data_IF_010886030536
#
_entry.id   IF_010886030536
#
_cell.length_a   1.000
_cell.length_b   1.000
_cell.length_c   1.000
_cell.angle_alpha   90.00
_cell.angle_beta   90.00
_cell.angle_gamma   90.00
#
_symmetry.space_group_name_H-M   'P 1'
#
loop_
_entity.id
_entity.type
_entity.pdbx_description
1 polymer ?
#
# COMPACT_ATOMS: atom_id res chain seq x y z
N UNK A 1 33.70 11.68 14.65
CA UNK A 1 32.50 11.37 14.09
C UNK A 1 31.68 9.81 13.79
N UNK A 2 32.13 8.86 14.31
CA UNK A 2 31.65 7.68 14.23
C UNK A 2 31.30 6.75 15.27
N UNK A 3 31.42 7.88 16.22
CA UNK A 3 30.61 6.66 18.20
C UNK A 3 29.15 7.21 17.87
N UNK A 4 28.70 7.79 17.35
CA UNK A 4 27.03 8.47 17.75
C UNK A 4 26.26 7.47 17.18
N UNK A 5 26.47 6.59 16.24
CA UNK A 5 25.82 5.74 15.19
C UNK A 5 25.68 4.36 15.85
N UNK A 6 26.56 4.17 16.64
CA UNK A 6 26.91 2.47 17.50
C UNK A 6 26.14 3.14 18.75
N UNK A 7 25.87 3.62 19.36
CA UNK A 7 25.38 4.14 20.59
C UNK A 7 23.56 3.72 20.51
N UNK A 8 23.18 4.61 19.36
CA UNK A 8 21.57 4.22 19.54
C UNK A 8 21.29 2.61 18.57
N UNK A 9 22.57 1.72 18.47
CA UNK A 9 21.83 0.58 17.86
C UNK A 9 22.10 -0.43 19.55
N UNK A 10 22.58 0.32 20.27
CA UNK A 10 22.90 -1.39 21.55
C UNK A 10 22.25 -0.62 22.46
N UNK A 11 21.67 0.33 23.09
CA UNK A 11 20.34 0.32 23.43
C UNK A 11 19.09 -0.02 22.81
N UNK A 12 18.55 -0.42 21.89
CA UNK A 12 17.59 -1.10 21.91
C UNK A 12 17.33 -2.33 21.32
N UNK A 13 18.87 -3.21 21.69
CA UNK A 13 19.04 -4.64 21.96
C UNK A 13 18.95 -5.16 23.28
N UNK A 14 19.04 -4.18 24.29
CA UNK A 14 19.63 -4.77 25.77
C UNK A 14 18.73 -5.69 25.92
N UNK A 15 17.30 -5.81 25.96
CA UNK A 15 16.61 -6.95 26.37
C UNK A 15 15.23 -7.43 25.86
N UNK A 16 15.63 -7.25 24.10
CA UNK A 16 14.49 -7.31 23.08
C UNK A 16 15.04 -8.48 22.26
N UNK A 17 13.90 -9.65 22.05
CA UNK A 17 13.95 -10.16 21.01
C UNK A 17 14.21 -10.04 19.53
N UNK A 18 14.80 -10.32 18.36
CA UNK A 18 14.65 -9.92 17.32
C UNK A 18 13.64 -9.77 16.85
N UNK A 19 12.89 -10.89 16.93
CA UNK A 19 11.15 -10.60 16.67
C UNK A 19 10.38 -9.12 17.01
N UNK A 20 10.92 -8.96 17.74
CA UNK A 20 9.92 -7.78 18.77
C UNK A 20 10.77 -6.61 17.84
N UNK A 21 12.23 -6.46 18.11
CA UNK A 21 12.60 -5.41 16.93
C UNK A 21 12.10 -5.40 15.60
N UNK A 22 12.01 -6.22 15.02
CA UNK A 22 11.94 -6.12 13.93
C UNK A 22 10.22 -5.76 13.67
N UNK A 23 9.11 -5.91 14.44
CA UNK A 23 7.86 -6.04 14.61
C UNK A 23 7.67 -4.29 15.39
N UNK A 24 8.69 -3.69 16.02
CA UNK A 24 8.47 -2.17 16.61
C UNK A 24 9.32 -1.14 15.21
N UNK A 25 10.84 -1.71 14.09
CA UNK A 25 10.77 -1.29 12.88
C UNK A 25 9.54 -1.40 11.91
N UNK A 26 8.98 -2.27 11.84
CA UNK A 26 7.57 -2.65 11.04
C UNK A 26 6.68 -1.39 11.42
N UNK A 27 6.27 -1.86 12.59
CA UNK A 27 5.22 -0.37 13.14
C UNK A 27 5.25 0.62 13.01
N UNK A 28 6.77 1.33 13.17
CA UNK A 28 7.56 2.63 13.20
C UNK A 28 7.32 3.03 11.37
N UNK A 29 7.84 1.96 10.53
CA UNK A 29 7.66 2.43 9.26
C UNK A 29 5.76 2.21 8.31
N UNK A 30 5.32 1.26 8.89
CA UNK A 30 3.89 1.76 8.65
C UNK A 30 3.13 2.46 9.26
N UNK A 31 3.20 3.49 10.10
CA UNK A 31 2.80 4.59 11.21
C UNK A 31 3.27 5.98 9.58
N UNK A 32 4.66 5.71 9.39
CA UNK A 32 4.86 6.68 8.55
C UNK A 32 4.36 6.79 7.04
N UNK A 33 4.11 5.59 6.97
CA UNK A 33 3.26 6.07 5.12
C UNK A 33 1.95 5.47 5.29
N UNK A 34 1.02 5.25 6.65
CA UNK A 34 -0.12 4.74 7.11
C UNK A 34 -0.85 5.78 5.75
N UNK A 35 -0.69 6.64 5.52
CA UNK A 35 -1.87 7.47 4.99
C UNK A 35 -1.68 7.19 3.32
N UNK A 36 -0.39 6.68 2.39
CA UNK A 36 -0.45 6.27 1.41
C UNK A 36 -1.33 4.90 1.19
N UNK A 37 -1.11 4.13 2.45
CA UNK A 37 -1.60 2.70 2.88
C UNK A 37 -3.14 2.80 2.69
N UNK A 38 -3.87 4.08 3.05
CA UNK A 38 -5.12 4.48 3.44
C UNK A 38 -5.84 4.73 1.83
N UNK A 39 -4.64 5.57 1.42
CA UNK A 39 -5.49 5.91 -0.29
C UNK A 39 -5.35 5.02 -1.31
N UNK A 40 -4.62 3.65 -1.12
CA UNK A 40 -4.43 2.60 -2.03
C UNK A 40 -5.75 1.85 -1.49
N UNK A 41 -6.17 1.50 -0.22
CA UNK A 41 -7.29 1.54 0.53
C UNK A 41 -8.52 1.78 0.24
N UNK A 42 -8.42 2.76 0.08
CA UNK A 42 -10.08 4.06 -0.41
C UNK A 42 -9.99 3.70 -2.21
N UNK A 43 -8.88 3.58 -3.28
CA UNK A 43 -9.29 3.39 -4.16
C UNK A 43 -9.63 1.75 -4.32
N UNK A 44 -9.22 0.58 -3.49
CA UNK A 44 -9.25 -0.51 -3.92
C UNK A 44 -10.76 -0.64 -3.35
N UNK A 45 -11.42 0.24 -1.71
CA UNK A 45 -12.74 0.01 -1.52
C UNK A 45 -13.80 0.19 -3.01
N UNK A 46 -13.62 1.59 -3.16
CA UNK A 46 -14.06 1.71 -4.94
C UNK A 46 -14.48 1.46 -5.79
N UNK A 47 -13.07 0.14 -6.34
CA UNK A 47 -13.19 -0.48 -6.81
C UNK A 47 -14.44 -2.07 -6.72
N UNK A 48 -14.20 -2.42 -5.31
CA UNK A 48 -15.12 -2.91 -5.07
C UNK A 48 -16.68 -2.77 -4.74
N UNK A 49 -16.93 -1.39 -4.61
CA UNK A 49 -18.70 -0.90 -4.13
C UNK A 49 -18.90 -0.08 -5.55
N UNK A 50 -18.50 0.09 -6.58
CA UNK A 50 -19.01 1.29 -7.47
C UNK A 50 -18.50 0.21 -8.90
N UNK A 51 -19.69 0.10 -9.59
CA UNK A 51 -20.02 -0.72 -10.69
C UNK A 51 -19.10 -0.19 -11.84
N UNK A 52 -19.64 1.40 -11.82
CA UNK A 52 -18.54 2.19 -13.02
C UNK A 52 -16.95 2.27 -12.60
N UNK A 53 -16.61 2.62 -11.39
CA UNK A 53 -15.59 2.87 -11.26
C UNK A 53 -14.52 0.96 -11.69
N UNK A 54 -15.17 0.38 -11.62
CA UNK A 54 -14.86 -1.21 -11.63
C UNK A 54 -14.62 -1.49 -13.34
N UNK A 55 -15.60 -0.96 -14.19
CA UNK A 55 -15.48 -1.21 -15.26
C UNK A 55 -14.60 -0.24 -15.99
N UNK A 56 -14.75 0.88 -15.75
CA UNK A 56 -13.46 1.99 -15.81
C UNK A 56 -11.86 1.02 -15.59
N UNK A 57 -12.20 0.17 -14.36
CA UNK A 57 -10.55 -0.25 -14.71
C UNK A 57 -10.46 -1.43 -15.12
N UNK A 58 -10.92 -1.72 -15.39
CA UNK A 58 -11.34 -3.01 -16.44
C UNK A 58 -10.49 -2.30 -18.11
N UNK A 59 -11.21 -1.46 -18.31
CA UNK A 59 -10.84 -0.38 -19.60
C UNK A 59 -9.38 -0.01 -19.74
N UNK A 60 -9.42 0.05 -18.42
CA UNK A 60 -7.46 0.82 -18.17
C UNK A 60 -6.78 -0.23 -18.20
N UNK A 61 -6.84 -1.38 -17.49
CA UNK A 61 -6.64 -2.84 -17.83
C UNK A 61 -6.04 -3.21 -19.39
N UNK A 62 -6.90 -3.14 -19.91
CA UNK A 62 -7.05 -3.37 -20.76
C UNK A 62 -6.50 -2.38 -22.05
N UNK A 63 -6.48 -1.41 -21.44
CA UNK A 63 -5.48 -0.05 -21.96
C UNK A 63 -4.20 -0.76 -22.02
N UNK A 64 -3.43 -0.78 -20.77
CA UNK A 64 -2.33 -0.83 -20.26
C UNK A 64 -1.70 -2.14 -20.78
N UNK A 65 -2.72 -2.78 -21.44
CA UNK A 65 -2.04 -4.55 -21.61
C UNK A 65 -2.09 -5.45 -20.37
N UNK A 66 -2.46 -5.25 -19.28
CA UNK A 66 -2.18 -5.72 -17.96
C UNK A 66 -3.92 -6.90 -17.95
N UNK A 67 -3.41 -8.02 -17.05
CA UNK A 67 -4.37 -8.73 -16.98
C UNK A 67 -5.14 -8.25 -15.67
N UNK A 68 -6.18 -8.42 -15.90
CA UNK A 68 -7.24 -7.87 -15.12
C UNK A 68 -7.51 -8.60 -13.89
N UNK A 69 -7.04 -8.44 -12.84
CA UNK A 69 -6.95 -8.59 -11.81
C UNK A 69 -7.55 -7.39 -10.46
N UNK A 70 -8.25 -7.47 -9.90
CA UNK A 70 -8.64 -6.63 -8.90
C UNK A 70 -8.38 -7.19 -7.40
N UNK A 71 -7.39 -6.23 -6.87
CA UNK A 71 -6.83 -6.42 -5.39
C UNK A 71 -7.85 -6.32 -4.83
N UNK A 72 -7.66 -7.54 -3.26
CA UNK A 72 -8.33 -7.44 -2.37
C UNK A 72 -8.25 -6.32 -1.43
N UNK A 73 -9.55 -6.28 -0.38
CA UNK A 73 -9.75 -5.11 0.20
C UNK A 73 -9.07 -5.54 1.39
N UNK A 74 -8.18 -4.73 2.41
CA UNK A 74 -7.16 -5.25 3.35
C UNK A 74 -8.60 -5.55 4.69
N UNK A 75 -7.98 -6.11 5.61
CA UNK A 75 -9.11 -7.31 6.59
C UNK A 75 -8.16 -6.55 7.88
N UNK A 76 -8.26 -6.13 8.97
CA UNK A 76 -7.29 -5.75 10.38
C UNK A 76 -7.77 -7.32 10.78
N UNK A 77 -8.26 -8.00 10.84
CA UNK A 77 -8.26 -9.20 11.40
C UNK A 77 -7.10 -10.12 10.98
N UNK A 78 -6.84 -10.18 9.90
CA UNK A 78 -5.85 -10.96 9.23
C UNK A 78 -4.94 -10.30 9.16
N UNK A 79 -3.49 -10.80 9.16
CA UNK A 79 -2.15 -10.35 9.44
C UNK A 79 -1.62 -10.23 8.33
N UNK A 80 -1.92 -10.56 7.10
CA UNK A 80 -0.93 -10.70 5.94
C UNK A 80 -2.06 -10.21 5.04
N UNK A 81 -3.43 -9.41 5.03
CA UNK A 81 -4.40 -8.71 4.19
C UNK A 81 -3.83 -7.51 3.78
N UNK A 82 -3.65 -6.53 4.68
CA UNK A 82 -2.47 -5.27 4.26
C UNK A 82 -1.34 -5.51 3.30
N UNK A 83 -0.48 -6.40 3.32
CA UNK A 83 0.42 -6.69 2.29
C UNK A 83 -0.02 -7.47 1.37
N UNK A 84 -1.30 -8.48 1.05
CA UNK A 84 -1.32 -9.00 0.06
C UNK A 84 -2.29 -7.74 -0.90
N UNK A 85 -3.00 -6.81 -0.42
CA UNK A 85 -3.98 -5.74 -0.83
C UNK A 85 -2.84 -4.86 -1.46
N UNK A 86 -1.54 -4.77 -0.88
CA UNK A 86 -0.54 -3.76 -1.21
C UNK A 86 0.36 -4.52 -2.78
N UNK A 87 0.65 -5.83 -2.62
CA UNK A 87 1.06 -6.39 -3.57
C UNK A 87 0.40 -6.74 -4.71
N UNK A 88 -0.81 -6.89 -4.62
CA UNK A 88 -2.12 -7.08 -5.50
C UNK A 88 -1.91 -5.40 -6.43
N UNK A 89 -1.89 -4.49 -5.39
CA UNK A 89 -2.03 -3.12 -5.59
C UNK A 89 -1.27 -2.98 -7.04
N UNK A 90 0.24 -3.01 -6.37
CA UNK A 90 1.35 -2.56 -7.25
C UNK A 90 1.39 -3.73 -9.08
N UNK A 91 0.75 -4.62 -8.83
CA UNK A 91 0.97 -5.52 -10.46
C UNK A 91 -0.46 -4.91 -11.05
N UNK A 92 -1.11 -3.95 -10.38
CA UNK A 92 -1.92 -3.02 -11.11
C UNK A 92 -2.15 -1.78 -11.23
N UNK A 93 -0.70 -0.92 -10.80
CA UNK A 93 -0.26 0.29 -10.71
C UNK A 93 -0.72 0.99 -11.74
N UNK A 94 0.12 0.52 -12.91
CA UNK A 94 -0.50 1.55 -14.28
C UNK A 94 -1.90 1.70 -14.65
N UNK A 95 -3.00 0.46 -14.28
CA UNK A 95 -3.95 0.72 -14.47
C UNK A 95 -4.96 1.53 -13.46
N UNK A 96 -4.71 1.49 -12.18
CA UNK A 96 -4.73 2.87 -11.28
C UNK A 96 -4.87 3.79 -11.68
N UNK A 97 -2.85 4.20 -11.98
CA UNK A 97 -2.99 5.53 -12.07
C UNK A 97 -3.73 6.34 -13.15
N UNK A 98 -3.71 5.17 -14.29
CA UNK A 98 -4.79 6.03 -15.36
C UNK A 98 -6.05 6.45 -14.86
N UNK A 99 -6.82 5.52 -13.53
CA UNK A 99 -7.95 6.33 -13.37
C UNK A 99 -8.25 7.41 -12.65
N UNK A 100 -6.99 7.74 -11.99
CA UNK A 100 -6.45 8.95 -11.51
C UNK A 100 -6.58 10.21 -12.18
N UNK A 101 -6.26 10.18 -13.73
CA UNK A 101 -6.62 10.57 -14.67
C UNK A 101 -7.99 11.20 -15.40
N UNK A 102 -8.80 10.13 -15.21
CA UNK A 102 -9.95 10.22 -16.12
C UNK A 102 -11.38 10.53 -15.02
N UNK A 103 -11.64 10.53 -13.96
CA UNK A 103 -13.08 10.64 -12.82
C UNK A 103 -12.48 10.88 -11.66
N UNK A 104 -13.59 11.35 -10.86
CA UNK A 104 -13.92 12.20 -9.63
C UNK A 104 -13.15 11.52 -8.08
N UNK A 105 -12.70 10.25 -8.60
CA UNK A 105 -13.16 8.92 -7.26
C UNK A 105 -11.72 9.06 -6.51
N UNK A 106 -10.90 8.98 -7.52
CA UNK A 106 -9.35 9.06 -7.00
C UNK A 106 -8.13 10.37 -6.88
N UNK A 107 -8.91 11.22 -6.44
CA UNK A 107 -7.76 12.44 -6.25
C UNK A 107 -6.55 12.60 -5.61
N UNK A 108 -6.99 11.31 -4.29
CA UNK A 108 -5.80 11.03 -3.51
C UNK A 108 -4.77 9.58 -3.52
N UNK A 109 -5.19 9.13 -4.89
CA UNK A 109 -4.30 8.53 -5.22
C UNK A 109 -2.52 8.58 -5.04
N UNK A 110 -1.67 7.61 -4.67
CA UNK A 110 -0.15 8.14 -4.24
C UNK A 110 0.27 8.44 -5.74
N UNK A 111 1.32 8.96 -6.14
CA UNK A 111 1.64 9.91 -6.51
C UNK A 111 2.66 8.54 -7.94
N UNK A 112 3.61 8.67 -8.79
CA UNK A 112 4.27 7.29 -8.95
C UNK A 112 5.72 7.96 -8.57
N UNK A 113 5.86 8.62 -7.98
CA UNK A 113 6.85 9.33 -7.22
C UNK A 113 6.85 8.79 -5.61
N UNK A 114 5.85 8.25 -4.94
CA UNK A 114 5.12 7.84 -3.73
C UNK A 114 5.70 6.21 -3.87
#
# INVERSE_FOLDING_TARGET
>A
LTSLSVDVDIELFQNRCLAHIINLIVQNGIKKIKHIINKVRDCIKALHTSPKCRQAFIDACNYEDIGVMIPPLDCVTRWNSMFLMLDSAIKVKKALLRLKNRDYLFSDLPSEDE
#
